data_IF_461726104800
#
_entry.id   IF_461726104800
#
_cell.length_a   1.000
_cell.length_b   1.000
_cell.length_c   1.000
_cell.angle_alpha   90.00
_cell.angle_beta   90.00
_cell.angle_gamma   90.00
#
_symmetry.space_group_name_H-M   'P 1'
#
loop_
_entity.id
_entity.type
_entity.pdbx_description
1 polymer ?
#
# COMPACT_ATOMS: atom_id res chain seq x y z
N UNK A 1 -4.17 -12.69 -12.38
CA UNK A 1 -3.92 -12.01 -11.30
C UNK A 1 -4.71 -10.62 -11.42
N UNK A 2 -5.62 -10.25 -10.44
CA UNK A 2 -6.21 -8.90 -10.35
C UNK A 2 -5.18 -7.82 -9.93
N UNK A 3 -4.81 -6.65 -10.58
CA UNK A 3 -4.23 -5.83 -9.91
C UNK A 3 -5.32 -4.44 -9.80
N UNK A 4 -4.68 -3.74 -8.33
CA UNK A 4 -5.70 -3.09 -7.86
C UNK A 4 -4.74 -1.72 -7.85
N UNK A 5 -5.21 -0.52 -8.64
CA UNK A 5 -4.30 0.93 -8.06
C UNK A 5 -4.74 1.58 -7.48
N UNK A 6 -4.57 1.86 -6.44
CA UNK A 6 -5.17 2.81 -5.15
C UNK A 6 -4.12 4.22 -5.79
N UNK A 7 -4.55 5.03 -5.68
CA UNK A 7 -3.99 6.38 -6.17
C UNK A 7 -4.77 7.12 -5.42
N UNK A 8 -3.41 7.81 -4.66
CA UNK A 8 -3.40 9.02 -2.95
C UNK A 8 -3.67 10.27 -3.77
N UNK A 9 -4.30 11.33 -3.35
CA UNK A 9 -4.34 12.84 -3.60
C UNK A 9 -4.97 13.37 -2.40
N UNK A 10 -3.80 14.65 -2.28
CA UNK A 10 -4.03 15.46 -0.65
C UNK A 10 -5.12 14.81 0.08
N UNK A 11 -6.05 14.45 0.97
CA UNK A 11 -6.34 13.63 2.01
C UNK A 11 -7.30 11.97 1.79
N UNK A 12 -7.58 12.12 0.11
CA UNK A 12 -8.35 11.08 -0.53
C UNK A 12 -7.53 10.07 -1.09
N UNK A 13 -8.03 8.66 -1.17
CA UNK A 13 -7.18 7.65 -2.10
C UNK A 13 -8.82 7.30 -2.69
N UNK A 14 -8.20 6.79 -3.51
CA UNK A 14 -9.06 6.36 -4.86
C UNK A 14 -8.76 5.26 -5.54
N UNK A 15 -9.38 4.03 -5.64
CA UNK A 15 -9.29 2.88 -6.57
C UNK A 15 -9.19 3.15 -8.21
N UNK A 16 -8.40 3.42 -8.65
CA UNK A 16 -8.24 3.05 -10.27
C UNK A 16 -8.70 1.70 -11.12
N UNK A 17 -10.07 1.94 -11.63
CA UNK A 17 -10.17 0.64 -12.56
C UNK A 17 -9.93 1.11 -14.20
N UNK A 18 -9.40 -0.07 -14.87
CA UNK A 18 -9.47 0.37 -16.41
C UNK A 18 -10.60 -0.63 -17.17
N UNK A 19 -11.54 0.08 -17.54
CA UNK A 19 -12.41 -0.61 -18.89
C UNK A 19 -12.22 -0.03 -20.31
N UNK A 20 -11.63 -0.97 -21.11
CA UNK A 20 -11.66 -0.51 -22.43
C UNK A 20 -10.87 0.95 -22.65
N UNK A 21 -9.90 1.28 -22.32
CA UNK A 21 -8.81 2.10 -22.73
C UNK A 21 -9.37 3.96 -21.28
N UNK A 22 -10.60 3.36 -20.90
CA UNK A 22 -10.81 4.43 -19.62
C UNK A 22 -10.55 4.13 -18.36
N UNK A 23 -10.05 5.18 -17.89
CA UNK A 23 -9.58 5.16 -15.88
C UNK A 23 -11.08 5.68 -15.68
N UNK A 24 -11.72 4.61 -14.45
CA UNK A 24 -12.69 5.13 -13.49
C UNK A 24 -11.68 5.26 -12.46
N UNK A 25 -11.92 6.30 -11.33
CA UNK A 25 -11.51 6.38 -10.48
C UNK A 25 -13.03 6.25 -9.17
N UNK A 26 -12.43 5.36 -8.41
CA UNK A 26 -13.88 4.92 -7.21
C UNK A 26 -12.77 5.68 -5.82
N UNK A 27 -13.54 6.43 -5.29
CA UNK A 27 -12.95 6.97 -3.55
C UNK A 27 -12.94 6.25 -2.71
N UNK A 28 -11.90 5.36 -2.05
CA UNK A 28 -11.95 4.44 -1.12
C UNK A 28 -11.80 5.20 0.84
N UNK A 29 -13.58 5.61 0.90
CA UNK A 29 -13.02 6.07 2.46
C UNK A 29 -12.35 5.94 3.63
N UNK A 30 -12.09 4.14 3.47
CA UNK A 30 -11.38 4.03 4.85
C UNK A 30 -9.93 4.19 4.45
N UNK A 31 -9.43 4.93 3.23
CA UNK A 31 -8.07 5.24 3.50
C UNK A 31 -7.74 6.42 3.05
N UNK A 32 -9.09 7.37 3.89
CA UNK A 32 -9.35 8.78 3.74
C UNK A 32 -7.57 9.14 5.07
N UNK A 33 -6.94 10.16 4.83
CA UNK A 33 -5.92 10.72 5.75
C UNK A 33 -5.39 11.84 5.81
N UNK A 34 -5.76 12.66 6.43
CA UNK A 34 -5.03 14.07 6.76
C UNK A 34 -3.66 14.30 6.58
N UNK A 35 -3.01 13.21 6.96
CA UNK A 35 -1.60 13.19 6.62
C UNK A 35 -0.82 13.14 5.81
N UNK A 36 -0.28 14.21 5.40
CA UNK A 36 0.70 14.49 4.44
C UNK A 36 2.01 13.29 3.54
N UNK A 37 2.36 12.85 4.47
CA UNK A 37 3.84 12.05 4.24
C UNK A 37 3.59 10.35 3.79
N UNK A 38 3.99 9.73 2.81
CA UNK A 38 3.54 8.70 1.85
C UNK A 38 3.98 7.55 2.88
N UNK A 39 4.80 7.58 3.43
CA UNK A 39 5.23 6.81 4.18
C UNK A 39 4.81 6.71 5.61
N UNK A 40 4.18 7.39 6.17
CA UNK A 40 2.75 7.14 7.15
C UNK A 40 1.58 6.62 6.43
N UNK A 41 1.36 7.10 5.38
CA UNK A 41 0.09 6.43 4.57
C UNK A 41 0.40 4.94 4.67
N UNK A 42 1.39 4.47 4.32
CA UNK A 42 1.26 3.01 3.72
C UNK A 42 0.93 2.09 4.92
N UNK A 43 1.20 2.32 6.24
CA UNK A 43 0.69 2.17 7.77
C UNK A 43 -1.11 2.00 7.23
N UNK A 44 -1.91 2.81 7.01
CA UNK A 44 -3.26 2.73 6.74
C UNK A 44 -3.40 1.77 5.72
N UNK A 45 -3.03 1.38 4.76
CA UNK A 45 -3.28 0.68 2.89
C UNK A 45 -2.86 -1.15 3.60
N UNK A 46 -1.80 -1.22 4.81
CA UNK A 46 -1.43 -2.05 5.16
C UNK A 46 -2.28 -2.62 6.18
N UNK A 47 -3.01 -2.01 6.78
CA UNK A 47 -4.04 -2.32 8.03
C UNK A 47 -5.30 -2.79 6.89
N UNK A 48 -5.78 -1.83 6.04
CA UNK A 48 -6.74 -1.62 4.86
C UNK A 48 -6.76 -2.93 4.44
N UNK A 49 -5.59 -2.99 4.08
CA UNK A 49 -5.36 -4.83 3.04
C UNK A 49 -5.63 -6.14 3.95
N UNK A 50 -4.83 -5.92 5.36
CA UNK A 50 -5.02 -6.71 6.53
C UNK A 50 -6.28 -7.53 6.82
N UNK A 51 -6.96 -6.25 6.45
CA UNK A 51 -8.60 -6.36 6.71
C UNK A 51 -9.45 -7.46 6.01
N UNK A 52 -8.98 -7.11 4.59
CA UNK A 52 -9.66 -7.61 3.55
C UNK A 52 -9.93 -9.40 3.53
N UNK A 53 -10.86 -9.89 3.50
CA UNK A 53 -11.22 -11.67 3.37
C UNK A 53 -9.90 -12.17 3.01
N UNK A 54 -9.72 -11.64 1.17
CA UNK A 54 -8.88 -12.20 0.41
C UNK A 54 -7.59 -12.47 0.94
N UNK A 55 -7.20 -11.46 1.67
CA UNK A 55 -5.49 -11.33 1.90
C UNK A 55 -5.18 -12.18 3.14
N UNK A 56 -3.98 -12.80 2.42
CA UNK A 56 -3.23 -13.42 3.46
C UNK A 56 -2.03 -13.04 4.20
N UNK A 57 -1.65 -12.27 3.52
CA UNK A 57 -0.34 -11.41 3.70
C UNK A 57 -0.34 -10.33 3.17
N UNK A 58 0.60 -9.64 3.66
CA UNK A 58 0.51 -8.24 3.15
C UNK A 58 2.29 -7.88 3.13
N UNK A 59 2.52 -7.41 1.57
CA UNK A 59 3.96 -7.31 1.75
C UNK A 59 4.20 -6.11 1.01
N UNK A 60 5.63 -5.45 2.01
CA UNK A 60 5.53 -4.14 1.44
C UNK A 60 6.86 -4.13 0.74
N UNK A 61 6.60 -3.80 -0.58
CA UNK A 61 7.91 -2.99 -1.14
C UNK A 61 8.65 -1.99 -1.33
N UNK A 62 9.65 -1.78 -0.52
CA UNK A 62 10.13 -0.56 -0.27
C UNK A 62 11.87 -0.20 0.12
N UNK A 63 12.28 0.73 -0.69
CA UNK A 63 13.96 0.61 -0.69
C UNK A 63 13.78 1.73 0.64
N UNK A 64 12.82 2.74 1.03
CA UNK A 64 12.50 2.97 2.15
C UNK A 64 13.32 2.59 3.71
N UNK A 65 13.66 2.63 4.19
CA UNK A 65 14.28 2.40 6.06
C UNK A 65 13.02 2.80 6.76
N UNK A 66 12.62 3.94 6.50
CA UNK A 66 11.78 4.58 7.23
C UNK A 66 10.41 4.37 7.12
N UNK A 67 10.10 3.54 6.01
CA UNK A 67 8.76 2.56 5.42
C UNK A 67 9.00 1.46 6.93
N UNK A 68 10.25 0.78 6.52
CA UNK A 68 10.45 -0.39 7.22
C UNK A 68 10.27 -0.30 9.08
N UNK A 69 10.73 0.99 9.33
CA UNK A 69 10.66 1.37 11.09
C UNK A 69 9.20 1.41 11.35
N UNK A 70 8.61 2.11 10.15
CA UNK A 70 7.28 2.43 10.89
C UNK A 70 6.13 0.99 10.72
N UNK A 71 6.45 0.55 9.81
CA UNK A 71 6.10 -0.63 9.56
C UNK A 71 6.19 -1.87 11.18
N UNK A 72 7.13 -1.67 11.61
CA UNK A 72 7.76 -2.46 12.63
C UNK A 72 6.59 -1.81 13.73
N UNK A 73 7.17 -0.73 13.90
CA UNK A 73 6.15 -0.01 14.94
C UNK A 73 4.82 -0.27 15.09
N UNK A 74 4.11 -0.42 13.94
CA UNK A 74 2.75 -0.64 13.70
C UNK A 74 2.43 -1.97 13.18
N UNK A 75 3.26 -3.33 13.69
CA UNK A 75 3.06 -4.14 13.31
C UNK A 75 1.56 -4.99 13.79
N UNK A 76 1.78 -4.93 15.44
CA UNK A 76 1.07 -5.40 15.84
C UNK A 76 -0.34 -4.78 15.62
N UNK A 77 -0.62 -3.73 14.98
CA UNK A 77 -2.44 -3.20 14.50
C UNK A 77 -2.52 -4.19 12.79
N UNK A 78 -1.63 -4.83 12.24
CA UNK A 78 -1.38 -5.53 11.05
C UNK A 78 -2.31 -6.82 11.42
N UNK A 79 -3.61 -7.20 11.08
CA UNK A 79 -3.99 -8.57 11.58
C UNK A 79 -3.68 -9.84 10.71
N UNK A 80 -2.54 -9.60 9.94
CA UNK A 80 -2.21 -10.75 8.93
C UNK A 80 -0.76 -10.95 8.55
N UNK A 81 -0.09 -11.48 8.42
CA UNK A 81 1.66 -11.41 8.44
C UNK A 81 2.07 -10.41 7.29
N UNK A 82 3.13 -9.92 7.90
CA UNK A 82 3.65 -8.68 7.16
C UNK A 82 4.89 -9.16 6.96
N UNK A 83 5.14 -8.81 5.80
CA UNK A 83 6.31 -8.79 4.90
C UNK A 83 7.27 -7.51 4.15
N UNK A 84 8.66 -7.29 4.97
CA UNK A 84 8.83 -5.91 4.14
C UNK A 84 10.15 -6.87 3.65
N UNK A 85 9.97 -6.48 2.19
CA UNK A 85 10.97 -6.87 0.96
C UNK A 85 11.61 -5.15 0.78
N UNK A 86 13.11 -4.76 1.01
CA UNK A 86 13.28 -4.11 0.47
C UNK A 86 14.00 -4.15 -1.39
N UNK A 87 13.67 -3.63 -1.82
CA UNK A 87 14.00 -3.09 -3.05
C UNK A 87 15.51 -3.60 -3.66
N UNK A 88 15.68 -4.78 -4.33
CA UNK A 88 16.68 -5.17 -4.32
C UNK A 88 17.25 -4.67 -5.99
N UNK A 89 18.28 -3.73 -6.17
CA UNK A 89 18.62 -3.14 -7.24
C UNK A 89 18.41 -4.24 -7.81
N UNK A 90 18.13 -4.36 -9.22
CA UNK A 90 18.58 -5.32 -10.31
C UNK A 90 19.97 -4.83 -10.92
N UNK A 91 21.17 -5.64 -9.89
CA UNK A 91 22.08 -5.25 -10.96
C UNK A 91 21.86 -5.89 -12.72
N UNK A 92 21.60 -5.08 -13.31
CA UNK A 92 21.78 -4.91 -14.88
C UNK A 92 23.04 -5.74 -15.08
N UNK A 93 22.93 -6.76 -15.64
CA UNK A 93 24.19 -7.26 -15.69
C UNK A 93 25.11 -5.85 -16.70
N UNK A 94 26.81 -7.16 -16.22
CA UNK A 94 27.90 -6.22 -16.54
C UNK A 94 28.08 -6.57 -18.19
#
# INVERSE_FOLDING_TARGET
MNKELFFVKEEMCELLTGNQGSINSIPVPDLYSSHEEADSRIILHCMYASQQPTTERVIVRSPDSDVFLLLLSFSNAISKQLIFAPAVETTEGS
#
